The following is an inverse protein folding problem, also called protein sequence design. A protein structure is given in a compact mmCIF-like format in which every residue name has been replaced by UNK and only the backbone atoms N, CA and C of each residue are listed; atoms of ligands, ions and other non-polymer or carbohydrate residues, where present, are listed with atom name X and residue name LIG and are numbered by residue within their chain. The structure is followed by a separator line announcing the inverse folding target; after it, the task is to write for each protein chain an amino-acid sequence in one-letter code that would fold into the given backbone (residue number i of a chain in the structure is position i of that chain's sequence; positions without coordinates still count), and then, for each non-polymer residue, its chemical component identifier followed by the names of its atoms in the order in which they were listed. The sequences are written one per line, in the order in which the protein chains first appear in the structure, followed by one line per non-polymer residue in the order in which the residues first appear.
data_IF_309745903546
#
_entry.id   IF_309745903546
#
_cell.length_a   1.000
_cell.length_b   1.000
_cell.length_c   1.000
_cell.angle_alpha   90.00
_cell.angle_beta   90.00
_cell.angle_gamma   90.00
#
_symmetry.space_group_name_H-M   'P 1'
#
loop_
_entity.id
_entity.type
_entity.pdbx_description
1 polymer ?
#
# COMPACT_ATOMS: atom_id res chain seq x y z
N UNK A 1 -8.05 -6.48 -26.07
CA UNK A 1 -7.69 -5.40 -25.68
C UNK A 1 -6.13 -6.20 -24.95
N UNK A 2 -5.11 -5.10 -24.64
CA UNK A 2 -4.02 -5.41 -23.98
C UNK A 2 -3.74 -5.42 -22.49
N UNK A 3 -3.18 -6.55 -22.42
CA UNK A 3 -3.26 -6.50 -20.47
C UNK A 3 -2.60 -7.35 -20.11
N UNK A 4 -1.02 -7.31 -19.19
CA UNK A 4 -0.43 -7.13 -18.25
C UNK A 4 -0.73 -8.60 -17.67
N UNK A 5 -0.56 -10.16 -18.26
CA UNK A 5 -1.45 -11.15 -17.27
C UNK A 5 0.04 -12.43 -17.04
N UNK A 6 -0.18 -13.35 -16.14
CA UNK A 6 0.85 -14.05 -15.43
C UNK A 6 -0.20 -14.99 -15.03
N UNK A 7 0.51 -16.22 -15.03
CA UNK A 7 -0.05 -17.60 -15.02
C UNK A 7 0.68 -17.83 -13.26
N UNK A 8 -0.37 -17.46 -12.45
CA UNK A 8 0.01 -17.55 -10.79
C UNK A 8 0.56 -18.99 -10.50
N UNK A 9 1.71 -19.00 -9.61
CA UNK A 9 2.40 -20.33 -9.13
C UNK A 9 3.14 -20.64 -10.69
N UNK A 10 3.46 -19.96 -11.69
CA UNK A 10 4.55 -20.39 -12.30
C UNK A 10 5.75 -18.75 -12.84
N UNK A 11 6.71 -19.27 -12.52
CA UNK A 11 7.67 -18.07 -13.16
C UNK A 11 7.98 -17.70 -14.38
N UNK A 12 8.38 -16.73 -14.65
CA UNK A 12 8.58 -16.19 -16.18
C UNK A 12 7.49 -16.36 -17.20
N UNK A 13 6.08 -16.22 -16.52
CA UNK A 13 5.05 -16.47 -17.35
C UNK A 13 4.22 -15.00 -17.73
N UNK A 14 4.66 -14.13 -17.26
CA UNK A 14 3.90 -12.69 -17.41
C UNK A 14 4.59 -12.16 -18.31
N UNK A 15 3.46 -11.65 -18.96
CA UNK A 15 3.69 -11.13 -20.78
C UNK A 15 2.53 -10.17 -21.10
N UNK A 16 2.27 -9.28 -22.03
CA UNK A 16 1.25 -9.09 -22.46
C UNK A 16 0.81 -10.12 -23.33
N UNK A 17 -0.55 -9.97 -23.40
CA UNK A 17 -1.62 -10.68 -23.97
C UNK A 17 -2.50 -10.16 -24.16
N UNK A 18 -3.48 -10.12 -25.70
CA UNK A 18 -4.84 -9.82 -26.15
C UNK A 18 -6.00 -10.59 -25.24
N UNK A 19 -6.24 -9.84 -24.60
CA UNK A 19 -7.68 -10.50 -23.65
C UNK A 19 -9.03 -9.67 -24.17
N UNK A 20 -10.02 -10.69 -23.98
CA UNK A 20 -11.39 -10.21 -24.85
C UNK A 20 -11.95 -8.64 -24.01
N UNK A 21 -12.41 -8.14 -24.44
CA UNK A 21 -12.57 -6.36 -24.45
C UNK A 21 -13.94 -6.79 -23.16
N UNK A 22 -14.06 -5.75 -22.19
CA UNK A 22 -15.04 -5.90 -21.14
C UNK A 22 -16.22 -4.75 -21.68
N UNK A 23 -17.25 -5.46 -21.78
CA UNK A 23 -18.21 -4.40 -21.47
C UNK A 23 -18.64 -4.55 -19.91
N UNK A 24 -19.51 -3.31 -19.82
CA UNK A 24 -20.32 -2.92 -18.64
C UNK A 24 -21.58 -3.53 -18.60
N UNK A 25 -21.53 -4.41 -17.33
CA UNK A 25 -23.21 -4.80 -17.61
C UNK A 25 -23.94 -3.73 -16.62
N UNK A 26 -25.30 -4.12 -16.74
CA UNK A 26 -26.25 -3.06 -15.35
C UNK A 26 -25.59 -3.27 -14.52
N UNK A 27 -25.82 -2.09 -13.75
CA UNK A 27 -25.05 -1.99 -12.22
C UNK A 27 -23.89 -2.00 -12.14
N UNK A 28 -22.95 -2.20 -13.46
CA UNK A 28 -21.69 -1.79 -13.68
C UNK A 28 -21.23 -0.12 -14.14
N UNK A 29 -19.81 0.68 -13.73
CA UNK A 29 -19.16 1.65 -14.21
C UNK A 29 -18.26 0.52 -14.82
N UNK A 30 -18.05 1.23 -16.60
CA UNK A 30 -16.77 1.49 -17.34
C UNK A 30 -16.20 2.37 -16.94
N UNK A 31 -14.60 1.58 -16.85
CA UNK A 31 -13.65 2.33 -16.31
C UNK A 31 -12.94 2.29 -16.95
N UNK A 32 -12.10 3.15 -17.96
CA UNK A 32 -10.92 2.82 -19.01
C UNK A 32 -9.21 3.34 -17.91
N UNK A 33 -8.42 2.41 -17.91
CA UNK A 33 -7.34 2.59 -17.13
C UNK A 33 -6.31 3.73 -17.50
N UNK A 34 -5.88 4.77 -16.89
CA UNK A 34 -4.95 5.72 -17.11
C UNK A 34 -3.48 4.71 -16.56
N UNK A 35 -3.57 4.35 -15.67
CA UNK A 35 -2.14 4.26 -14.83
C UNK A 35 -1.82 2.77 -13.83
N UNK A 36 -1.37 2.28 -13.86
CA UNK A 36 -1.39 1.28 -12.51
C UNK A 36 -0.09 1.23 -11.90
N UNK A 37 -0.03 1.80 -10.63
CA UNK A 37 1.25 1.25 -9.71
C UNK A 37 1.78 -0.22 -9.86
N UNK A 38 3.05 -0.42 -9.52
CA UNK A 38 3.79 -1.72 -9.53
C UNK A 38 4.10 -1.75 -8.13
N UNK A 39 4.13 -3.04 -7.26
CA UNK A 39 4.88 -3.26 -5.79
C UNK A 39 5.26 -4.77 -5.85
N UNK A 40 5.87 -4.91 -4.89
CA UNK A 40 6.23 -6.12 -4.04
C UNK A 40 5.19 -6.99 -4.79
N UNK A 41 4.13 -6.93 -4.13
CA UNK A 41 3.22 -8.22 -4.63
C UNK A 41 3.18 -8.20 -6.57
N UNK A 42 2.89 -7.47 -6.85
CA UNK A 42 2.93 -7.82 -8.37
C UNK A 42 4.36 -8.70 -9.00
N UNK A 43 5.23 -8.12 -8.23
CA UNK A 43 6.56 -9.52 -8.34
C UNK A 43 6.73 -10.38 -8.20
N UNK A 44 6.35 -10.78 -7.14
CA UNK A 44 5.98 -11.81 -6.36
C UNK A 44 5.08 -12.70 -6.83
N UNK A 45 3.74 -12.56 -7.35
CA UNK A 45 3.30 -13.05 -7.99
C UNK A 45 3.82 -13.33 -9.49
N UNK A 46 4.39 -12.22 -9.96
CA UNK A 46 5.30 -12.80 -11.39
C UNK A 46 6.34 -13.65 -11.37
N UNK A 47 6.90 -13.90 -10.44
CA UNK A 47 8.25 -15.04 -9.54
C UNK A 47 7.59 -16.47 -9.21
N UNK A 48 5.80 -16.40 -9.31
CA UNK A 48 5.35 -17.32 -8.95
C UNK A 48 5.20 -17.75 -7.81
N UNK A 49 5.55 -17.17 -6.49
CA UNK A 49 5.50 -17.21 -4.79
C UNK A 49 4.08 -17.23 -4.58
N UNK A 50 2.87 -16.31 -5.17
CA UNK A 50 1.56 -16.83 -5.34
C UNK A 50 0.62 -16.26 -6.05
N UNK A 51 -0.47 -16.33 -5.78
CA UNK A 51 -1.43 -15.79 -6.68
C UNK A 51 -2.68 -16.66 -6.78
N UNK A 52 -3.58 -16.17 -7.43
CA UNK A 52 -4.79 -16.92 -7.75
C UNK A 52 -5.79 -16.35 -8.99
N UNK A 53 -5.96 -17.34 -9.89
CA UNK A 53 -6.48 -16.74 -11.42
C UNK A 53 -7.88 -16.71 -11.14
N UNK A 54 -8.86 -16.12 -11.73
CA UNK A 54 -10.13 -16.36 -11.37
C UNK A 54 -11.05 -17.42 -11.59
N UNK A 55 -11.92 -18.04 -11.25
CA UNK A 55 -12.66 -19.38 -11.50
C UNK A 55 -12.71 -19.77 -12.68
N UNK A 56 -12.38 -21.35 -13.13
CA UNK A 56 -11.81 -21.85 -14.35
C UNK A 56 -11.06 -21.00 -15.54
N UNK A 57 -10.34 -20.22 -14.62
CA UNK A 57 -8.86 -19.71 -15.77
C UNK A 57 -8.22 -20.20 -15.22
N UNK A 58 -6.58 -19.67 -15.95
CA UNK A 58 -5.30 -20.24 -15.87
C UNK A 58 -4.57 -18.91 -15.74
N UNK A 59 -5.25 -17.81 -16.45
CA UNK A 59 -4.22 -16.52 -16.58
C UNK A 59 -4.69 -15.54 -15.41
N UNK A 60 -4.13 -14.89 -14.86
CA UNK A 60 -4.70 -13.54 -13.85
C UNK A 60 -3.94 -12.01 -14.67
N UNK A 61 -5.01 -11.41 -14.59
CA UNK A 61 -4.61 -9.97 -15.49
C UNK A 61 -4.00 -9.34 -13.74
N UNK A 62 -3.13 -8.81 -14.10
CA UNK A 62 -1.84 -8.19 -12.95
C UNK A 62 -2.61 -6.77 -12.54
N UNK A 63 -1.96 -6.22 -11.25
CA UNK A 63 -2.02 -4.93 -11.13
C UNK A 63 -3.25 -4.38 -10.05
N UNK A 64 -2.90 -4.05 -9.04
CA UNK A 64 -4.04 -3.76 -7.85
C UNK A 64 -4.22 -2.48 -7.83
N UNK A 65 -3.18 -0.91 -7.83
CA UNK A 65 -2.46 0.23 -7.90
C UNK A 65 -3.91 0.78 -9.16
N UNK A 66 -5.10 0.99 -9.70
CA UNK A 66 -5.59 1.79 -10.62
C UNK A 66 -5.44 2.86 -10.33
N UNK A 67 -5.42 3.70 -11.32
CA UNK A 67 -6.14 5.00 -11.49
C UNK A 67 -6.64 5.32 -12.95
N UNK A 68 -7.95 5.28 -12.60
CA UNK A 68 -8.63 5.10 -14.26
C UNK A 68 -9.94 6.54 -14.48
N UNK A 69 -10.02 6.68 -15.46
CA UNK A 69 -11.62 7.30 -15.64
C UNK A 69 -13.14 6.70 -16.41
N UNK A 70 -13.62 7.29 -15.60
CA UNK A 70 -15.32 6.99 -15.97
C UNK A 70 -15.38 7.52 -17.29
N UNK A 71 -16.10 5.88 -18.43
CA UNK A 71 -15.97 6.45 -19.68
C UNK A 71 -17.17 6.83 -20.20
N UNK A 72 -18.83 6.20 -18.77
CA UNK A 72 -19.90 6.63 -19.17
C UNK A 72 -20.66 6.67 -17.83
N UNK A 73 -21.80 8.35 -18.29
CA UNK A 73 -22.82 8.60 -17.26
C UNK A 73 -23.31 6.89 -16.68
N UNK A 74 -23.31 7.02 -15.46
CA UNK A 74 -24.22 6.13 -14.50
C UNK A 74 -23.86 5.74 -13.26
N UNK A 75 -25.07 5.19 -12.06
CA UNK A 75 -24.31 4.69 -10.59
C UNK A 75 -23.87 5.91 -10.18
N UNK A 76 -23.81 7.33 -10.41
CA UNK A 76 -23.47 7.86 -8.87
C UNK A 76 -21.56 8.81 -9.71
N UNK A 77 -21.37 8.44 -10.86
CA UNK A 77 -20.19 8.83 -11.10
C UNK A 77 -20.33 9.34 -12.72
N UNK A 78 -19.76 10.34 -13.10
CA UNK A 78 -19.60 11.17 -14.44
C UNK A 78 -18.65 11.02 -15.49
N UNK A 79 -18.84 10.64 -16.54
CA UNK A 79 -17.94 11.16 -17.55
C UNK A 79 -17.07 11.83 -17.55
N UNK A 80 -15.61 10.92 -17.23
CA UNK A 80 -14.01 12.07 -17.22
C UNK A 80 -13.95 12.10 -16.14
N UNK A 81 -14.85 11.63 -15.07
CA UNK A 81 -14.49 11.75 -13.71
C UNK A 81 -13.03 10.85 -13.20
N UNK A 82 -11.96 11.21 -12.44
CA UNK A 82 -11.03 10.13 -12.34
C UNK A 82 -11.49 9.81 -11.07
N UNK A 83 -11.43 8.29 -10.66
CA UNK A 83 -11.73 7.56 -10.01
C UNK A 83 -10.57 6.16 -9.82
N UNK A 84 -10.24 5.92 -8.50
CA UNK A 84 -9.61 4.83 -8.18
C UNK A 84 -10.47 3.35 -7.65
N UNK A 85 -10.33 2.01 -6.92
CA UNK A 85 -10.67 1.32 -6.76
C UNK A 85 -10.23 0.29 -5.73
N UNK A 86 -11.11 0.20 -4.87
CA UNK A 86 -10.47 -1.09 -3.54
C UNK A 86 -10.37 -2.00 -4.24
N UNK A 87 -9.41 -2.92 -3.38
CA UNK A 87 -8.50 -3.82 -3.81
C UNK A 87 -9.28 -5.09 -3.10
N UNK A 88 -9.95 -5.31 -2.11
CA UNK A 88 -10.34 -6.21 -1.62
C UNK A 88 -11.91 -6.77 -1.93
N UNK A 89 -12.48 -8.16 -2.21
CA UNK A 89 -13.67 -8.22 -1.79
C UNK A 89 -14.29 -8.97 -0.95
N UNK A 90 -15.44 -8.34 -0.58
CA UNK A 90 -16.15 -9.13 0.71
C UNK A 90 -16.06 -11.24 0.23
N UNK A 91 -15.99 -11.81 1.51
CA UNK A 91 -16.35 -13.11 1.05
C UNK A 91 -18.28 -13.63 1.31
N UNK A 92 -18.42 -12.72 1.41
CA UNK A 92 -19.74 -12.45 1.93
C UNK A 92 -20.52 -13.37 3.21
N UNK A 93 -19.60 -13.87 3.62
CA UNK A 93 -20.34 -15.30 4.96
C UNK A 93 -19.65 -14.83 6.41
N UNK A 94 -18.79 -13.58 6.34
CA UNK A 94 -18.39 -13.93 7.86
C UNK A 94 -18.96 -12.28 7.93
N UNK A 95 -18.36 -12.19 9.78
CA UNK A 95 -18.74 -11.37 9.97
C UNK A 95 -17.88 -9.67 9.83
N UNK A 96 -16.79 -9.64 9.54
CA UNK A 96 -16.36 -8.73 9.38
C UNK A 96 -16.59 -7.89 7.80
N UNK A 97 -16.94 -8.73 7.17
CA UNK A 97 -17.49 -8.81 5.60
C UNK A 97 -18.99 -8.50 5.98
N UNK A 98 -19.27 -8.92 6.43
CA UNK A 98 -21.20 -8.45 6.89
C UNK A 98 -21.17 -7.19 7.46
N UNK A 99 -20.52 -6.68 7.90
CA UNK A 99 -19.56 -5.18 8.63
C UNK A 99 -18.74 -4.47 7.93
N UNK A 100 -19.13 -4.91 6.31
CA UNK A 100 -18.52 -4.19 5.20
C UNK A 100 -17.02 -3.64 5.11
N UNK A 101 -16.32 -4.77 6.02
CA UNK A 101 -15.27 -4.65 6.61
C UNK A 101 -13.90 -5.62 5.98
N UNK A 102 -13.91 -6.04 4.23
CA UNK A 102 -13.29 -7.26 3.85
C UNK A 102 -11.95 -7.36 4.04
N UNK A 103 -11.05 -5.96 4.15
CA UNK A 103 -10.02 -6.07 4.60
C UNK A 103 -9.41 -6.68 5.98
N UNK A 104 -10.54 -7.12 6.38
CA UNK A 104 -10.87 -7.57 8.41
C UNK A 104 -10.90 -8.60 8.03
N UNK A 105 -11.35 -9.68 6.66
CA UNK A 105 -12.25 -10.68 6.54
C UNK A 105 -11.92 -12.06 7.69
N UNK A 106 -12.46 -13.15 8.24
CA UNK A 106 -12.27 -13.67 8.99
C UNK A 106 -12.11 -15.09 8.68
N UNK A 107 -12.17 -15.79 7.17
CA UNK A 107 -11.85 -16.82 6.79
C UNK A 107 -11.02 -17.04 5.69
N UNK A 108 -10.62 -15.88 5.15
CA UNK A 108 -9.35 -15.50 3.81
C UNK A 108 -10.04 -16.59 2.22
N UNK A 109 -11.21 -16.34 2.72
CA UNK A 109 -12.34 -16.60 1.58
C UNK A 109 -12.39 -15.31 0.55
N UNK A 110 -11.67 -13.96 0.79
CA UNK A 110 -12.01 -12.91 0.41
C UNK A 110 -11.27 -12.66 -1.13
N UNK A 111 -11.84 -12.10 -2.01
CA UNK A 111 -11.16 -12.07 -2.87
C UNK A 111 -10.06 -10.83 -3.44
N UNK A 112 -9.12 -10.97 -4.57
CA UNK A 112 -8.40 -8.81 -4.42
C UNK A 112 -8.34 -8.96 -5.83
N UNK A 113 -8.43 -7.81 -6.51
CA UNK A 113 -8.37 -7.39 -7.81
C UNK A 113 -6.61 -7.28 -8.05
N UNK A 114 -6.37 -8.44 -9.22
CA UNK A 114 -4.63 -8.75 -9.81
C UNK A 114 -4.31 -9.54 -9.03
N UNK A 115 -4.42 -10.14 -7.90
CA UNK A 115 -4.11 -11.02 -6.66
C UNK A 115 -4.66 -12.41 -6.93
N UNK A 116 -5.68 -12.12 -6.12
CA UNK A 116 -6.75 -13.66 -6.07
C UNK A 116 -7.31 -13.62 -6.24
N UNK A 117 -8.36 -14.52 -7.15
CA UNK A 117 -9.31 -14.86 -8.01
C UNK A 117 -10.18 -14.11 -8.96
N UNK A 118 -9.84 -12.90 -8.97
CA UNK A 118 -10.57 -11.74 -9.95
C UNK A 118 -9.25 -10.98 -10.24
N UNK A 119 -9.59 -10.79 -11.84
CA UNK A 119 -8.62 -9.77 -13.05
C UNK A 119 -8.37 -8.84 -12.00
N UNK A 120 -6.88 -8.29 -12.55
CA UNK A 120 -6.64 -6.55 -11.87
C UNK A 120 -6.89 -5.56 -13.26
N UNK A 121 -6.17 -4.53 -12.89
CA UNK A 121 -6.37 -3.36 -13.63
C UNK A 121 -5.30 -2.93 -14.75
N UNK A 122 -4.47 -3.65 -14.95
CA UNK A 122 -3.58 -3.75 -15.60
C UNK A 122 -3.81 -4.17 -17.41
N UNK A 123 -4.96 -3.95 -17.31
CA UNK A 123 -6.12 -3.80 -19.40
C UNK A 123 -6.53 -2.37 -19.27
N UNK A 124 -6.86 -2.50 -20.93
CA UNK A 124 -7.29 -0.82 -21.34
C UNK A 124 -8.80 -0.37 -20.52
N UNK A 125 -9.54 -1.47 -19.92
CA UNK A 125 -11.07 -1.40 -20.05
C UNK A 125 -11.19 -2.10 -18.62
N UNK A 126 -11.66 -2.00 -17.58
CA UNK A 126 -12.82 -2.53 -16.71
C UNK A 126 -14.28 -2.15 -16.14
N UNK A 127 -15.30 -3.14 -15.73
CA UNK A 127 -15.96 -2.93 -15.76
C UNK A 127 -15.96 -3.24 -14.38
N UNK A 128 -16.51 -2.58 -13.30
CA UNK A 128 -16.12 -2.32 -11.47
C UNK A 128 -17.75 -1.86 -11.14
N UNK A 129 -18.16 -2.25 -9.64
CA UNK A 129 -18.93 -2.34 -9.04
C UNK A 129 -18.90 -0.48 -8.51
N UNK A 130 -19.93 -0.08 -8.44
CA UNK A 130 -19.81 1.22 -8.18
C UNK A 130 -19.26 1.76 -6.83
N UNK A 131 -19.80 0.82 -5.91
CA UNK A 131 -19.63 0.52 -4.36
C UNK A 131 -18.08 0.67 -3.83
N UNK A 132 -16.88 0.04 -5.46
CA UNK A 132 -15.92 -0.30 -5.11
C UNK A 132 -14.93 0.84 -5.37
N UNK A 133 -15.53 1.37 -6.51
CA UNK A 133 -14.73 2.94 -6.83
C UNK A 133 -14.76 4.01 -5.77
N UNK A 134 -13.67 4.72 -5.58
CA UNK A 134 -13.48 6.33 -4.99
C UNK A 134 -13.11 7.23 -5.83
N UNK A 135 -13.89 8.05 -5.98
CA UNK A 135 -13.45 9.18 -6.44
C UNK A 135 -12.53 10.16 -6.46
N UNK A 136 -11.65 10.20 -7.51
CA UNK A 136 -10.41 11.58 -7.25
C UNK A 136 -9.98 12.67 -8.04
N UNK A 137 -10.30 13.68 -7.01
CA UNK A 137 -10.50 14.99 -7.25
C UNK A 137 -9.50 15.36 -8.38
N UNK A 138 -9.91 16.21 -9.62
CA UNK A 138 -9.54 16.48 -10.27
C UNK A 138 -7.52 17.04 -10.00
N UNK A 139 -7.59 17.96 -8.43
CA UNK A 139 -6.46 18.20 -8.30
C UNK A 139 -5.31 17.16 -8.13
N UNK A 140 -5.76 16.02 -7.63
CA UNK A 140 -4.41 15.40 -7.69
C UNK A 140 -3.73 14.67 -8.99
N UNK A 141 -4.92 15.14 -10.39
CA UNK A 141 -4.73 13.89 -11.45
C UNK A 141 -3.96 12.61 -11.56
N UNK A 142 -3.07 12.06 -12.26
CA UNK A 142 -1.87 10.74 -11.97
C UNK A 142 -1.58 10.66 -10.86
N UNK A 143 -1.49 11.56 -10.15
CA UNK A 143 -0.99 11.12 -8.44
C UNK A 143 -1.64 10.25 -7.59
N UNK A 144 -3.54 10.57 -8.00
CA UNK A 144 -4.32 9.55 -7.51
C UNK A 144 -4.42 8.03 -7.98
N UNK A 145 -2.95 7.42 -9.05
CA UNK A 145 -2.34 6.30 -8.78
C UNK A 145 -1.86 5.61 -7.39
N UNK A 146 -1.33 7.09 -6.58
CA UNK A 146 -0.42 6.80 -4.88
C UNK A 146 -2.38 6.13 -4.08
N UNK A 147 -3.57 6.01 -4.84
CA UNK A 147 -4.66 6.30 -3.43
C UNK A 147 -4.23 5.05 -2.59
N UNK A 148 -3.74 3.73 -3.69
CA UNK A 148 -4.45 2.44 -3.02
C UNK A 148 -2.93 2.52 -1.85
N UNK A 149 -1.55 2.39 -2.21
CA UNK A 149 -0.59 2.19 -1.14
C UNK A 149 -0.83 2.94 -0.16
N UNK A 150 -1.50 4.35 -0.23
CA UNK A 150 -0.95 5.95 0.54
C UNK A 150 -2.74 4.81 1.78
N UNK A 151 -3.86 4.32 1.18
CA UNK A 151 -4.55 3.43 2.14
C UNK A 151 -4.34 2.70 2.71
N UNK A 152 -3.36 1.75 2.28
CA UNK A 152 -2.58 0.79 3.39
C UNK A 152 -2.22 1.44 4.66
N UNK A 153 -1.15 2.80 4.10
CA UNK A 153 -0.52 3.28 5.65
C UNK A 153 -1.92 3.96 6.14
N UNK A 154 -2.84 4.58 5.52
CA UNK A 154 -4.16 5.22 6.41
C UNK A 154 -4.40 4.14 7.67
N UNK A 155 -4.99 2.87 7.21
CA UNK A 155 -5.19 1.64 8.08
C UNK A 155 -4.29 1.23 9.41
N UNK A 156 -2.87 1.64 8.63
CA UNK A 156 -1.69 1.49 9.96
C UNK A 156 -1.84 2.53 10.95
N UNK A 157 -2.19 3.80 10.36
CA UNK A 157 -2.18 4.86 11.05
C UNK A 157 -3.34 4.93 12.16
N UNK A 158 -4.82 4.47 11.54
CA UNK A 158 -6.24 4.51 12.30
C UNK A 158 -5.75 2.90 13.18
N UNK A 159 -5.22 2.27 13.01
CA UNK A 159 -5.36 1.10 13.89
C UNK A 159 -3.81 1.77 15.08
N UNK A 160 -2.79 2.06 14.27
CA UNK A 160 -2.02 2.10 15.57
C UNK A 160 -2.30 3.57 16.88
N UNK A 161 -3.18 4.28 16.45
CA UNK A 161 -4.10 5.53 17.09
C UNK A 161 -4.92 5.06 17.83
N UNK A 162 -6.14 3.79 17.44
CA UNK A 162 -6.84 3.02 18.01
C UNK A 162 -6.49 2.25 19.34
N UNK A 163 -5.34 1.84 18.73
CA UNK A 163 -4.30 0.84 19.96
C UNK A 163 -3.75 1.58 21.28
N UNK A 164 -2.75 2.66 20.74
CA UNK A 164 -2.92 3.41 21.62
C UNK A 164 -3.59 4.06 22.64
N UNK A 165 -4.92 5.05 21.80
CA UNK A 165 -5.81 5.20 22.38
C UNK A 165 -6.51 4.58 23.66
N UNK A 166 -6.37 3.33 24.13
CA UNK A 166 -6.84 2.26 24.78
C UNK A 166 -6.42 2.91 26.54
N UNK A 167 -5.11 3.89 26.33
CA UNK A 167 -4.83 4.35 27.54
C UNK A 167 -4.19 5.72 27.17
N UNK A 168 -3.88 6.93 27.82
CA UNK A 168 -3.71 8.30 27.84
C UNK A 168 -1.72 8.16 27.05
N UNK A 169 -2.20 8.02 26.00
CA UNK A 169 -1.49 8.08 24.31
C UNK A 169 -1.29 9.51 23.97
N UNK A 170 -0.09 10.05 23.18
CA UNK A 170 0.40 11.06 22.35
C UNK A 170 0.97 10.42 21.52
N UNK A 171 0.98 10.94 20.24
CA UNK A 171 1.64 10.34 19.30
C UNK A 171 2.68 11.68 19.09
N UNK A 172 3.56 11.71 19.36
CA UNK A 172 4.59 12.80 19.31
C UNK A 172 5.56 12.96 18.43
N UNK A 173 6.19 11.28 18.57
CA UNK A 173 7.89 11.05 17.77
C UNK A 173 7.12 9.54 17.31
N UNK A 174 7.80 9.53 15.77
CA UNK A 174 7.79 8.40 15.13
C UNK A 174 8.76 7.80 14.25
N UNK A 175 8.95 6.43 14.60
CA UNK A 175 10.26 6.54 13.47
C UNK A 175 9.62 5.08 12.25
N UNK A 176 9.72 5.35 11.57
CA UNK A 176 9.74 4.66 10.29
C UNK A 176 11.06 4.04 9.39
N UNK A 177 10.91 2.78 9.47
CA UNK A 177 12.01 1.99 9.10
C UNK A 177 12.09 1.59 7.38
N UNK A 178 12.30 2.13 6.47
CA UNK A 178 12.51 2.01 5.24
C UNK A 178 12.02 3.28 4.17
N UNK A 179 12.76 3.40 3.48
CA UNK A 179 12.45 4.39 2.49
C UNK A 179 11.55 4.10 1.19
N UNK A 180 11.44 3.38 1.02
CA UNK A 180 10.37 2.49 0.00
C UNK A 180 9.21 3.40 -0.29
N UNK A 181 8.05 3.36 -1.31
CA UNK A 181 6.79 3.74 -1.12
C UNK A 181 5.88 3.75 -0.19
N UNK A 182 5.81 2.77 0.60
CA UNK A 182 4.91 2.72 1.71
C UNK A 182 5.51 3.71 3.08
N UNK A 183 7.06 3.70 2.88
CA UNK A 183 7.60 4.29 4.19
C UNK A 183 7.57 5.92 3.74
N UNK A 184 7.72 6.31 2.77
CA UNK A 184 7.28 7.74 2.03
C UNK A 184 5.71 7.91 2.44
N UNK A 185 5.34 7.40 2.41
CA UNK A 185 4.03 7.78 2.24
C UNK A 185 3.33 7.81 3.20
N UNK A 186 3.87 6.83 4.49
CA UNK A 186 3.86 6.82 6.14
C UNK A 186 4.54 8.24 6.93
N UNK A 187 5.82 8.46 5.98
CA UNK A 187 6.43 9.67 6.64
C UNK A 187 5.81 10.82 6.28
N UNK A 188 5.08 11.25 5.21
CA UNK A 188 4.39 12.46 5.02
C UNK A 188 2.94 12.50 5.18
N UNK A 189 2.22 11.28 5.96
CA UNK A 189 0.98 11.03 6.53
C UNK A 189 1.42 12.10 8.02
N UNK A 190 1.85 10.97 8.57
CA UNK A 190 2.44 11.73 10.07
C UNK A 190 2.82 12.85 10.36
N UNK A 191 3.91 13.53 8.90
CA UNK A 191 4.05 15.14 8.91
C UNK A 191 3.64 15.64 9.06
N UNK A 192 2.40 15.39 8.30
CA UNK A 192 0.64 16.20 7.58
C UNK A 192 -0.23 16.00 9.19
N UNK A 193 0.25 15.09 9.90
CA UNK A 193 -0.27 15.03 11.39
C UNK A 193 0.67 15.56 12.48
N UNK A 194 1.66 16.68 12.29
CA UNK A 194 2.52 17.41 12.44
C UNK A 194 3.20 16.48 13.57
N UNK A 195 3.48 15.54 13.70
CA UNK A 195 4.51 14.11 14.31
C UNK A 195 6.15 14.72 13.85
N UNK A 196 6.82 14.34 14.98
CA UNK A 196 8.17 14.59 14.92
C UNK A 196 8.76 13.16 14.15
N UNK A 197 9.03 13.15 13.05
CA UNK A 197 9.51 11.70 12.13
C UNK A 197 11.21 11.51 12.12
N UNK A 198 11.23 10.42 11.71
CA UNK A 198 12.56 10.04 12.15
C UNK A 198 12.06 8.82 10.57
N UNK A 199 13.15 9.03 9.48
CA UNK A 199 12.40 7.85 8.73
C UNK A 199 14.32 7.24 8.55
N UNK A 200 14.26 5.97 8.97
CA UNK A 200 15.39 5.09 8.39
C UNK A 200 15.32 4.28 7.58
N UNK A 201 16.93 4.22 6.74
CA UNK A 201 16.84 3.42 5.78
C UNK A 201 18.54 2.95 5.14
N UNK A 202 18.63 2.18 4.34
CA UNK A 202 19.86 1.91 3.99
C UNK A 202 20.70 3.06 2.98
N UNK A 203 19.73 3.39 2.52
CA UNK A 203 20.72 4.52 1.87
C UNK A 203 21.75 5.75 2.36
N UNK A 204 22.49 6.32 1.68
CA UNK A 204 22.70 7.48 2.53
C UNK A 204 22.44 8.58 2.94
N UNK A 205 21.73 8.92 1.79
CA UNK A 205 20.87 10.21 2.03
C UNK A 205 19.29 9.99 1.02
N UNK A 206 18.10 10.51 1.34
CA UNK A 206 17.15 10.49 1.04
C UNK A 206 16.32 12.33 1.11
N UNK A 207 16.72 13.03 0.01
CA UNK A 207 15.58 13.80 0.11
C UNK A 207 14.27 14.22 0.04
N UNK A 208 13.55 13.06 -0.62
CA UNK A 208 12.03 13.32 -0.17
C UNK A 208 11.70 13.14 1.43
N UNK A 209 12.18 12.54 1.83
CA UNK A 209 12.13 12.62 3.36
C UNK A 209 12.58 13.73 4.64
N UNK A 210 13.64 14.78 3.33
CA UNK A 210 14.18 15.65 4.36
C UNK A 210 12.85 16.73 3.73
N UNK A 211 12.87 16.63 2.61
CA UNK A 211 11.15 17.84 2.05
C UNK A 211 9.86 18.15 2.82
N UNK A 212 9.59 16.43 3.45
CA UNK A 212 8.53 16.55 4.30
C UNK A 212 8.88 17.32 5.55
N UNK A 213 10.41 18.08 6.34
CA UNK A 213 10.72 18.09 7.49
C UNK A 213 10.42 16.63 8.55
N UNK A 214 10.99 15.87 7.96
CA UNK A 214 11.44 14.40 9.01
C UNK A 214 12.93 14.68 8.34
N UNK A 215 13.70 13.75 9.70
CA UNK A 215 14.92 13.74 10.03
C UNK A 215 15.13 12.43 8.98
N UNK A 216 15.81 11.71 8.00
CA UNK A 216 17.13 11.03 7.45
C UNK A 216 17.62 10.33 8.59
N UNK A 217 17.88 9.21 8.02
CA UNK A 217 18.79 8.97 8.71
C UNK A 217 19.41 7.32 8.22
N UNK A 218 20.49 6.98 7.63
CA UNK A 218 21.07 5.80 7.48
C UNK A 218 21.31 4.83 8.35
N UNK A 219 21.04 3.80 7.95
CA UNK A 219 21.28 2.82 9.16
C UNK A 219 22.87 1.99 8.36
N UNK A 220 23.31 2.63 7.79
CA UNK A 220 24.94 1.76 7.30
C UNK A 220 25.68 2.23 8.23
N UNK A 221 25.23 3.84 8.35
CA UNK A 221 26.57 4.24 9.73
C UNK A 221 26.00 4.28 10.96
N UNK A 222 24.68 3.85 11.26
CA UNK A 222 23.97 3.86 12.52
C UNK A 222 23.08 2.40 12.97
N UNK A 223 22.70 2.51 13.94
CA UNK A 223 22.58 1.62 14.58
C UNK A 223 20.83 2.11 15.12
N UNK A 224 20.15 1.54 14.85
CA UNK A 224 18.30 1.77 15.32
C UNK A 224 18.72 1.93 16.49
N UNK A 225 19.24 1.25 17.23
CA UNK A 225 19.05 1.41 18.98
C UNK A 225 19.73 2.58 19.69
N UNK A 226 20.51 3.44 18.79
CA UNK A 226 21.05 4.47 18.33
C UNK A 226 19.65 6.14 18.26
N UNK A 227 18.90 5.70 17.94
CA UNK A 227 17.74 6.79 17.38
C UNK A 227 16.87 7.35 18.87
N UNK A 228 17.34 6.19 19.57
CA UNK A 228 16.32 6.79 21.03
C UNK A 228 15.15 5.84 20.98
N UNK A 229 13.77 6.30 21.33
CA UNK A 229 12.54 5.60 21.76
C UNK A 229 11.45 6.30 21.26
N UNK A 230 10.28 5.72 20.71
CA UNK A 230 9.27 6.54 19.96
C UNK A 230 7.72 6.08 20.31
N UNK A 231 7.21 6.95 20.28
CA UNK A 231 5.58 6.64 20.82
C UNK A 231 5.25 5.46 19.54
N UNK A 232 5.11 5.66 18.50
CA UNK A 232 4.85 4.61 17.05
C UNK A 232 5.99 4.51 16.03
N UNK A 233 6.36 3.51 16.08
CA UNK A 233 7.22 2.73 14.93
C UNK A 233 6.88 1.75 13.93
N UNK A 234 6.97 2.05 12.59
CA UNK A 234 6.42 1.63 11.61
C UNK A 234 7.66 0.71 10.71
N UNK A 235 7.55 -0.60 10.54
CA UNK A 235 8.40 -1.13 9.78
C UNK A 235 8.06 -1.34 8.26
N UNK A 236 8.47 -1.19 7.63
CA UNK A 236 8.19 -1.12 6.03
C UNK A 236 9.43 -1.66 4.99
N UNK A 237 10.35 -2.04 5.54
CA UNK A 237 11.26 -2.57 4.89
C UNK A 237 11.57 -4.04 4.63
N UNK A 238 10.44 -4.64 5.42
CA UNK A 238 10.27 -6.30 5.02
C UNK A 238 11.24 -7.11 5.69
N UNK A 239 11.53 -6.91 6.66
CA UNK A 239 12.49 -7.58 7.25
C UNK A 239 12.50 -7.92 8.77
N UNK A 240 12.32 -8.91 8.49
CA UNK A 240 11.94 -9.57 10.31
C UNK A 240 13.05 -9.60 10.86
N UNK A 241 14.33 -9.44 11.02
CA UNK A 241 15.24 -9.06 11.81
C UNK A 241 15.27 -7.48 12.61
N UNK A 242 14.48 -6.79 11.59
CA UNK A 242 13.66 -4.97 11.81
C UNK A 242 12.63 -5.13 12.79
N UNK A 243 11.57 -6.29 11.94
CA UNK A 243 10.34 -6.32 13.00
C UNK A 243 10.72 -6.63 14.08
N UNK A 244 11.57 -7.83 14.55
CA UNK A 244 11.91 -8.02 16.19
C UNK A 244 12.11 -6.94 17.09
N UNK A 245 13.06 -5.95 16.08
CA UNK A 245 13.77 -5.23 16.76
C UNK A 245 13.33 -3.79 17.24
N UNK A 246 11.86 -3.65 16.57
CA UNK A 246 10.62 -2.58 16.57
C UNK A 246 10.89 -2.23 18.45
N UNK A 247 10.22 -3.42 18.74
CA UNK A 247 9.95 -3.52 20.43
C UNK A 247 10.89 -2.86 21.45
N UNK A 248 12.83 -2.75 20.86
CA UNK A 248 13.24 -2.22 21.78
C UNK A 248 13.52 -1.00 20.99
N UNK A 249 12.59 -0.53 20.35
CA UNK A 249 12.13 1.30 19.95
C UNK A 249 11.31 1.76 20.66
N UNK A 250 10.59 1.28 21.26
CA UNK A 250 9.34 1.83 21.80
C UNK A 250 9.48 2.39 22.82
N UNK A 251 8.99 3.92 23.24
CA UNK A 251 8.59 4.35 24.12
C UNK A 251 7.80 3.27 25.36
N UNK A 252 7.52 4.10 26.83
CA UNK A 252 6.25 3.31 27.50
C UNK A 252 4.92 4.18 26.49
N UNK A 253 3.76 2.58 26.66
CA UNK A 253 2.90 2.64 25.68
C UNK A 253 2.87 3.08 24.30
N UNK A 254 4.08 2.73 23.70
CA UNK A 254 4.50 2.91 22.74
C UNK A 254 3.83 1.47 21.72
N UNK A 255 3.71 1.72 20.28
CA UNK A 255 3.35 0.55 19.52
C UNK A 255 3.96 0.45 18.11
N UNK A 256 4.02 -0.76 18.03
CA UNK A 256 4.83 -0.93 16.71
C UNK A 256 3.87 -1.84 15.75
N UNK A 257 4.05 -1.07 14.31
CA UNK A 257 2.93 -1.58 13.40
C UNK A 257 3.84 -2.26 11.75
N UNK A 258 3.80 -3.47 11.84
CA UNK A 258 4.06 -4.15 10.77
C UNK A 258 3.47 -4.32 9.54
N UNK A 259 4.36 -3.44 8.65
CA UNK A 259 3.83 -3.15 6.83
C UNK A 259 4.54 -3.89 6.18
N UNK A 260 5.62 -4.00 6.26
CA UNK A 260 6.56 -5.04 5.55
C UNK A 260 6.36 -6.06 5.60
N UNK A 261 6.90 -7.09 4.32
CA UNK A 261 6.76 -8.24 4.31
C UNK A 261 8.00 -8.84 3.67
N UNK A 262 8.12 -9.92 4.97
CA UNK A 262 9.68 -10.84 4.54
C UNK A 262 8.81 -12.45 4.25
N UNK A 263 9.34 -12.31 2.96
CA UNK A 263 9.15 -13.80 2.38
C UNK A 263 10.12 -15.04 3.13
N UNK A 264 11.19 -14.66 3.28
CA UNK A 264 12.37 -15.61 3.51
C UNK A 264 12.29 -16.32 5.09
N UNK A 265 12.48 -18.06 4.70
CA UNK A 265 12.69 -18.51 6.06
C UNK A 265 13.67 -18.33 7.16
N UNK A 266 13.77 -18.16 7.97
CA UNK A 266 14.80 -17.61 8.70
C UNK A 266 14.31 -17.49 10.47
N UNK A 267 15.51 -17.81 11.55
CA UNK A 267 15.49 -17.79 12.83
C UNK A 267 15.61 -15.97 13.00
N UNK A 268 14.83 -15.27 13.72
CA UNK A 268 15.51 -13.79 14.39
C UNK A 268 15.56 -14.18 15.56
N UNK A 269 16.15 -13.06 15.98
CA UNK A 269 17.14 -12.95 17.17
C UNK A 269 16.26 -12.10 18.09
N UNK A 270 15.87 -12.01 19.54
CA UNK A 270 15.03 -11.13 20.21
C UNK A 270 16.24 -11.10 21.73
N UNK A 271 15.96 -9.86 21.97
CA UNK A 271 16.45 -9.89 23.49
C UNK A 271 15.29 -10.07 24.48
N UNK A 272 15.39 -11.31 25.39
CA UNK A 272 14.22 -11.80 25.99
C UNK A 272 13.80 -10.75 26.94
N UNK A 273 14.73 -9.76 27.54
CA UNK A 273 13.90 -8.70 28.77
C UNK A 273 13.48 -7.85 28.10
N UNK A 274 13.43 -8.01 26.70
CA UNK A 274 12.69 -6.68 25.84
C UNK A 274 11.32 -7.36 25.86
N UNK A 275 11.29 -8.22 25.05
CA UNK A 275 9.84 -9.46 25.23
C UNK A 275 9.32 -9.01 26.74
N UNK A 276 10.06 -9.96 27.60
CA UNK A 276 9.58 -10.55 28.65
C UNK A 276 9.39 -9.54 30.40
N UNK A 277 10.31 -8.23 30.06
CA UNK A 277 10.15 -7.47 30.90
C UNK A 277 9.50 -6.07 30.24
N UNK A 278 10.52 -5.43 29.47
CA UNK A 278 9.84 -4.57 29.06
C UNK A 278 8.37 -4.28 28.49
N UNK A 279 7.99 -5.04 27.42
CA UNK A 279 6.88 -5.16 26.51
C UNK A 279 5.38 -5.01 27.74
N UNK A 280 5.74 -6.26 29.06
CA UNK A 280 4.75 -5.55 30.15
C UNK A 280 5.37 -4.72 30.75
N UNK A 281 6.04 -4.55 31.61
CA UNK A 281 6.22 -3.00 32.20
C UNK A 281 6.26 -1.72 31.74
N UNK A 282 6.03 -1.73 30.45
CA UNK A 282 6.13 -0.44 29.72
C UNK A 282 4.35 -0.21 28.43
N UNK A 283 4.05 -1.68 28.91
CA UNK A 283 2.60 -1.46 28.01
C UNK A 283 2.95 -1.61 26.52
N UNK A 284 4.43 -2.18 25.83
CA UNK A 284 4.48 -1.74 24.42
C UNK A 284 3.15 -2.58 23.55
N UNK A 285 3.20 -2.27 22.52
CA UNK A 285 2.47 -3.11 21.63
C UNK A 285 3.31 -3.79 20.11
N UNK A 286 3.09 -4.79 19.94
CA UNK A 286 3.17 -5.32 18.64
C UNK A 286 2.37 -5.61 17.55
N UNK A 287 2.26 -4.83 16.37
CA UNK A 287 0.91 -5.78 15.34
C UNK A 287 1.05 -5.60 14.22
N UNK A 288 0.30 -6.24 13.36
CA UNK A 288 0.65 -6.33 11.55
C UNK A 288 -0.32 -5.61 11.03
N UNK A 289 -0.54 -4.91 10.07
CA UNK A 289 -1.54 -4.27 9.55
C UNK A 289 -1.33 -4.64 7.70
N UNK A 290 -2.48 -4.97 6.93
CA UNK A 290 -2.51 -5.63 5.75
C UNK A 290 -3.41 -4.97 5.06
N UNK A 291 -3.94 -5.10 4.03
CA UNK A 291 -5.22 -4.39 3.13
C UNK A 291 -5.87 -2.86 3.76
N UNK A 292 -7.02 -2.77 3.55
CA UNK A 292 -7.34 -1.13 3.51
C UNK A 292 -8.90 -1.26 3.58
N UNK A 293 -9.66 -0.48 4.86
CA UNK A 293 -11.20 -0.62 4.20
C UNK A 293 -11.35 0.85 3.53
N UNK A 294 -12.72 1.31 3.09
CA UNK A 294 -12.96 2.23 2.31
C UNK A 294 -12.81 3.50 2.92
N UNK A 295 -12.71 3.62 4.49
CA UNK A 295 -12.57 4.43 4.98
C UNK A 295 -10.93 5.43 4.86
N UNK A 296 -10.52 4.49 5.28
CA UNK A 296 -8.70 4.50 4.67
C UNK A 296 -8.46 4.87 3.30
N UNK A 297 -9.16 4.19 2.27
CA UNK A 297 -8.96 4.90 1.01
C UNK A 297 -9.55 6.28 0.74
N UNK A 298 -10.61 6.72 1.37
CA UNK A 298 -11.26 7.95 1.38
C UNK A 298 -10.63 9.07 1.89
N UNK A 299 -9.76 8.46 3.49
CA UNK A 299 -8.73 9.27 4.22
C UNK A 299 -7.47 9.45 3.48
N UNK A 300 -6.94 8.27 2.34
CA UNK A 300 -6.17 8.65 1.82
C UNK A 300 -6.13 9.45 0.31
N UNK A 301 -7.15 9.51 0.05
CA UNK A 301 -7.75 10.67 -1.27
C UNK A 301 -6.81 11.96 -0.42
N UNK A 302 -8.20 11.85 0.29
CA UNK A 302 -8.02 13.39 1.28
C UNK A 302 -6.78 14.00 1.50
N UNK A 303 -5.92 13.39 2.47
CA UNK A 303 -4.26 13.54 2.92
C UNK A 303 -3.74 13.52 1.55
N UNK A 304 -3.76 12.83 0.22
CA UNK A 304 -2.90 12.76 -0.23
C UNK A 304 -2.72 14.50 -1.00
N UNK A 305 -4.57 14.98 -1.24
CA UNK A 305 -4.61 16.23 -2.09
C UNK A 305 -4.46 17.53 -0.50
N UNK A 306 -4.21 17.32 0.38
CA UNK A 306 -3.54 17.72 1.35
C UNK A 306 -2.05 17.86 1.63
N UNK A 307 -1.59 16.97 1.07
CA UNK A 307 0.20 16.74 0.95
C UNK A 307 0.53 17.37 -0.22
N UNK A 308 -0.21 17.00 -1.60
CA UNK A 308 -0.35 17.96 -2.54
C UNK A 308 0.13 19.66 -2.63
N UNK A 309 -0.92 20.17 -1.43
CA UNK A 309 -0.51 21.49 -1.22
C UNK A 309 0.32 21.56 -0.20
N UNK A 310 0.56 20.91 0.53
CA UNK A 310 1.87 21.35 1.78
C UNK A 310 3.00 21.26 0.80
N UNK A 311 3.44 19.67 -0.13
CA UNK A 311 4.49 20.02 -0.83
C UNK A 311 4.76 19.26 -2.21
N UNK A 312 3.89 20.34 -2.93
CA UNK A 312 3.63 19.72 -4.23
C UNK A 312 4.65 18.92 -5.01
N UNK A 313 5.88 19.75 -5.07
CA UNK A 313 7.00 19.05 -6.05
C UNK A 313 7.74 18.13 -5.34
N UNK A 314 7.82 17.85 -4.26
CA UNK A 314 7.88 16.31 -3.71
C UNK A 314 7.10 15.27 -3.94
N UNK A 315 5.60 15.38 -3.61
CA UNK A 315 4.69 14.52 -4.36
C UNK A 315 4.66 13.95 -5.28
N UNK A 316 5.21 14.82 -6.46
CA UNK A 316 5.21 14.53 -8.04
C UNK A 316 6.12 13.52 -8.23
N UNK A 317 7.68 13.53 -7.35
CA UNK A 317 8.27 12.94 -7.13
C UNK A 317 8.53 11.35 -6.81
N UNK A 318 7.84 10.75 -6.04
CA UNK A 318 7.03 9.95 -5.25
C UNK A 318 6.71 9.01 -6.90
N UNK A 319 6.07 9.44 -7.72
CA UNK A 319 6.38 8.73 -8.67
C UNK A 319 7.46 8.62 -10.16
N UNK A 320 8.58 8.18 -9.32
CA UNK A 320 9.78 8.34 -10.16
C UNK A 320 9.91 7.74 -11.34
N UNK A 321 8.99 6.39 -11.34
CA UNK A 321 9.08 5.74 -13.09
C UNK A 321 7.73 5.83 -13.78
N UNK A 322 7.43 6.30 -14.77
CA UNK A 322 6.60 6.23 -15.73
C UNK A 322 6.81 5.39 -17.13
N UNK A 323 6.12 4.12 -17.34
CA UNK A 323 6.23 3.41 -17.86
C UNK A 323 4.94 2.90 -19.10
N UNK A 324 5.52 2.95 -20.17
CA UNK A 324 4.18 1.97 -20.81
C UNK A 324 4.39 0.28 -20.95
N UNK A 325 2.93 -0.06 -21.32
CA UNK A 325 2.46 -1.59 -20.42
C UNK A 325 3.60 -2.47 -20.82
N UNK A 326 4.25 -2.15 -21.87
CA UNK A 326 5.33 -3.45 -23.01
C UNK A 326 6.71 -3.32 -22.30
N UNK A 327 7.06 -2.16 -21.34
CA UNK A 327 8.24 -2.21 -20.54
C UNK A 327 8.33 -2.64 -18.96
N UNK A 328 6.97 -3.80 -18.42
CA UNK A 328 6.33 -3.70 -17.54
C UNK A 328 8.06 -4.15 -16.83
N UNK A 329 8.86 -4.83 -17.37
CA UNK A 329 10.03 -5.89 -16.69
C UNK A 329 10.66 -4.74 -15.86
N UNK A 330 11.01 -2.99 -16.40
CA UNK A 330 11.59 -2.40 -15.85
C UNK A 330 11.33 -1.79 -14.83
N UNK A 331 9.63 -1.83 -14.54
CA UNK A 331 9.01 -1.34 -13.83
C UNK A 331 9.31 -2.43 -12.44
N UNK A 332 9.44 -3.12 -12.71
CA UNK A 332 9.39 -4.83 -11.51
C UNK A 332 10.73 -4.89 -11.09
N UNK A 333 11.67 -4.17 -11.72
CA UNK A 333 13.14 -4.44 -11.19
C UNK A 333 13.27 -3.09 -10.70
N UNK A 334 12.46 -2.18 -10.99
CA UNK A 334 12.79 -0.20 -10.23
C UNK A 334 13.12 -0.46 -8.26
N UNK A 335 14.06 0.15 -7.79
CA UNK A 335 14.32 0.28 -6.48
C UNK A 335 14.44 1.72 -6.33
N UNK A 336 13.42 2.59 -6.37
CA UNK A 336 13.81 3.84 -5.49
C UNK A 336 12.80 4.82 -5.62
N UNK A 337 11.61 4.38 -5.02
CA UNK A 337 9.82 5.03 -5.13
C UNK A 337 9.12 4.55 -6.00
N UNK A 338 8.02 4.97 -6.52
CA UNK A 338 6.58 4.36 -7.11
C UNK A 338 7.22 4.03 -8.58
N UNK A 339 7.10 3.20 -9.02
CA UNK A 339 7.02 2.87 -10.66
C UNK A 339 5.35 2.75 -11.28
N UNK A 340 4.92 3.07 -12.04
CA UNK A 340 3.61 2.90 -12.32
C UNK A 340 4.15 2.24 -13.95
N UNK A 341 2.80 1.59 -15.02
CA UNK A 341 2.68 1.25 -16.01
C UNK A 341 1.29 2.42 -16.52
N UNK A 342 1.88 3.08 -17.40
CA UNK A 342 0.80 3.84 -18.51
C UNK A 342 -0.04 3.21 -19.82
N UNK A 343 -1.38 2.93 -19.63
CA UNK A 343 -1.97 2.31 -20.19
C UNK A 343 -2.71 2.95 -21.27
N UNK A 344 -3.34 4.87 -20.88
CA UNK A 344 -3.62 5.73 -21.69
C UNK A 344 -3.60 7.08 -21.12
N UNK A 345 -3.29 7.82 -22.29
CA UNK A 345 -2.82 9.14 -21.61
C UNK A 345 -4.21 10.17 -21.26
#
# INVERSE_FOLDING_TARGET
MQALVTQPGHTHTTRIEDVPAVEAREGEVLVRTLEVGVCGTDREISEGLFGIAPQDEQLLVLGHEALGVVEQDGYGFTRGQLVTATVRRSCCHCLACAEESPDSCLTGDYSERGITRLHGYDRELVAEDPEQLVAIPKSLGRLGVLAEPTSICERALRHSRTIGGRQPWQLERALVIGAGAIGLLATYLLRLADVEVTTASLEPENELVEQSGAQYVSTHDNELSALGKFDLVIEAAGNAQLMAQTLGLLRRSGVACLLGIDPHHQTVELDGPVLGVDTILENHVLFGSVNAHRQDWLAAVDDLDRARERWPEALEQFVTLRLPLDRFQEAFEHRGGKATLVLSD
#
